data_IF_302717299917
#
_entry.id   IF_302717299917
#
_cell.length_a   1.000
_cell.length_b   1.000
_cell.length_c   1.000
_cell.angle_alpha   90.00
_cell.angle_beta   90.00
_cell.angle_gamma   90.00
#
_symmetry.space_group_name_H-M   'P 1'
#
loop_
_entity.id
_entity.type
_entity.pdbx_description
1 polymer ?
#
# COMPACT_ATOMS: atom_id res chain seq x y z
N UNK A 1 -7.14 -9.00 -15.23
CA UNK A 1 -7.36 -10.45 -15.03
C UNK A 1 -7.87 -10.78 -13.64
N UNK A 2 -6.97 -11.04 -12.68
CA UNK A 2 -7.34 -11.44 -11.31
C UNK A 2 -7.90 -10.29 -10.48
N UNK A 3 -7.71 -10.37 -9.16
CA UNK A 3 -8.21 -9.40 -8.19
C UNK A 3 -8.04 -7.96 -8.68
N UNK A 4 -6.89 -7.66 -9.24
CA UNK A 4 -6.57 -6.29 -9.62
C UNK A 4 -7.40 -5.84 -10.82
N UNK A 5 -6.99 -6.31 -12.01
CA UNK A 5 -7.61 -5.94 -13.29
C UNK A 5 -7.88 -4.42 -13.40
N UNK A 6 -7.02 -3.63 -12.77
CA UNK A 6 -7.09 -2.18 -12.84
C UNK A 6 -5.72 -1.60 -12.48
N UNK A 7 -4.74 -1.93 -13.30
CA UNK A 7 -3.35 -1.64 -12.99
C UNK A 7 -3.01 -0.17 -13.23
N UNK A 8 -3.36 0.64 -12.24
CA UNK A 8 -3.05 2.07 -12.24
C UNK A 8 -2.62 2.45 -10.83
N UNK A 9 -2.90 3.68 -10.43
CA UNK A 9 -2.79 4.04 -9.01
C UNK A 9 -3.90 3.30 -8.26
N UNK A 10 -4.93 2.94 -9.03
CA UNK A 10 -6.05 2.14 -8.54
C UNK A 10 -5.60 0.73 -8.20
N UNK A 11 -4.45 0.31 -8.76
CA UNK A 11 -3.86 -1.01 -8.46
C UNK A 11 -3.74 -1.23 -6.95
N UNK A 12 -3.80 -0.14 -6.21
CA UNK A 12 -3.80 -0.20 -4.77
C UNK A 12 -4.93 -1.12 -4.28
N UNK A 13 -5.95 -1.29 -5.12
CA UNK A 13 -7.06 -2.19 -4.84
C UNK A 13 -6.57 -3.64 -4.69
N UNK A 14 -5.60 -4.03 -5.50
CA UNK A 14 -5.01 -5.36 -5.36
C UNK A 14 -4.19 -5.44 -4.08
N UNK A 15 -3.59 -4.32 -3.71
CA UNK A 15 -2.85 -4.23 -2.46
C UNK A 15 -3.81 -4.23 -1.28
N UNK A 16 -5.07 -4.00 -1.56
CA UNK A 16 -6.11 -4.11 -0.58
C UNK A 16 -6.28 -5.57 -0.16
N UNK A 17 -6.00 -6.47 -1.10
CA UNK A 17 -6.01 -7.89 -0.82
C UNK A 17 -4.84 -8.24 0.10
N UNK A 18 -3.75 -7.48 -0.02
CA UNK A 18 -2.59 -7.64 0.86
C UNK A 18 -2.98 -7.43 2.33
N UNK A 19 -4.04 -6.68 2.55
CA UNK A 19 -4.57 -6.46 3.89
C UNK A 19 -5.05 -7.79 4.48
N UNK A 20 -5.70 -8.60 3.65
CA UNK A 20 -6.21 -9.90 4.09
C UNK A 20 -5.08 -10.93 4.11
N UNK A 21 -3.89 -10.49 3.74
CA UNK A 21 -2.76 -11.40 3.68
C UNK A 21 -1.84 -11.21 4.88
N UNK A 22 -1.37 -9.98 5.09
CA UNK A 22 -0.41 -9.75 6.15
C UNK A 22 -1.01 -8.95 7.30
N UNK A 23 -1.90 -8.01 6.95
CA UNK A 23 -2.62 -7.16 7.92
C UNK A 23 -3.07 -5.88 7.26
N UNK A 24 -3.93 -5.13 7.95
CA UNK A 24 -4.48 -3.91 7.39
C UNK A 24 -3.43 -2.84 7.20
N UNK A 25 -2.37 -2.91 8.00
CA UNK A 25 -1.28 -1.94 7.92
C UNK A 25 -0.72 -1.87 6.51
N UNK A 26 -0.35 -3.02 5.92
CA UNK A 26 0.25 -3.03 4.60
C UNK A 26 -0.70 -2.50 3.52
N UNK A 27 -1.99 -2.53 3.81
CA UNK A 27 -2.96 -1.88 2.95
C UNK A 27 -2.88 -0.37 3.11
N UNK A 28 -3.01 0.10 4.34
CA UNK A 28 -3.14 1.53 4.59
C UNK A 28 -1.80 2.29 4.47
N UNK A 29 -0.70 1.70 4.91
CA UNK A 29 0.58 2.40 4.94
C UNK A 29 0.99 2.93 3.56
N UNK A 30 0.86 2.09 2.52
CA UNK A 30 1.19 2.54 1.16
C UNK A 30 0.24 3.66 0.77
N UNK A 31 -1.04 3.37 0.91
CA UNK A 31 -2.08 4.27 0.45
C UNK A 31 -1.97 5.62 1.13
N UNK A 32 -1.53 5.62 2.37
CA UNK A 32 -1.48 6.84 3.14
C UNK A 32 -0.21 7.65 2.82
N UNK A 33 0.87 6.96 2.48
CA UNK A 33 2.09 7.66 2.11
C UNK A 33 2.11 8.03 0.63
N UNK A 34 1.34 7.33 -0.19
CA UNK A 34 1.29 7.63 -1.61
C UNK A 34 0.04 8.43 -1.96
N UNK A 35 -1.00 8.28 -1.16
CA UNK A 35 -2.24 8.98 -1.43
C UNK A 35 -3.18 8.16 -2.30
N UNK A 36 -3.15 6.85 -2.12
CA UNK A 36 -3.90 5.93 -2.98
C UNK A 36 -5.17 5.47 -2.29
N UNK A 37 -6.13 4.99 -3.09
CA UNK A 37 -7.36 4.41 -2.57
C UNK A 37 -8.16 5.42 -1.76
N UNK A 38 -8.10 6.68 -2.19
CA UNK A 38 -8.83 7.72 -1.51
C UNK A 38 -8.13 8.20 -0.26
N UNK A 39 -6.95 7.67 0.01
CA UNK A 39 -6.16 8.12 1.15
C UNK A 39 -5.51 9.46 0.85
N UNK A 40 -4.92 10.05 1.87
CA UNK A 40 -4.24 11.33 1.74
C UNK A 40 -2.75 11.16 1.98
N UNK A 41 -1.94 11.56 0.98
CA UNK A 41 -0.50 11.44 1.08
C UNK A 41 0.07 12.57 1.91
N UNK A 42 0.71 12.21 3.01
CA UNK A 42 1.20 13.20 3.96
C UNK A 42 2.60 12.85 4.46
N UNK A 43 3.09 13.59 5.45
CA UNK A 43 4.40 13.34 5.98
C UNK A 43 4.34 12.14 6.89
N UNK A 44 5.48 11.68 7.36
CA UNK A 44 5.50 10.53 8.25
C UNK A 44 4.75 10.86 9.54
N UNK A 45 4.86 12.10 9.96
CA UNK A 45 4.16 12.59 11.15
C UNK A 45 2.66 12.62 10.94
N UNK A 46 2.24 13.24 9.84
CA UNK A 46 0.82 13.39 9.56
C UNK A 46 0.15 12.04 9.39
N UNK A 47 0.76 11.18 8.56
CA UNK A 47 0.20 9.87 8.29
C UNK A 47 0.17 9.00 9.54
N UNK A 48 1.18 9.15 10.39
CA UNK A 48 1.23 8.41 11.64
C UNK A 48 0.09 8.79 12.53
N UNK A 49 -0.13 10.10 12.66
CA UNK A 49 -1.20 10.61 13.51
C UNK A 49 -2.57 10.16 13.01
N UNK A 50 -2.72 10.12 11.68
CA UNK A 50 -3.99 9.76 11.07
C UNK A 50 -4.44 8.35 11.48
N UNK A 51 -3.49 7.47 11.75
CA UNK A 51 -3.83 6.10 12.13
C UNK A 51 -3.59 5.85 13.61
N UNK A 52 -3.03 6.85 14.29
CA UNK A 52 -2.80 6.75 15.72
C UNK A 52 -1.52 6.03 16.06
N UNK A 53 -0.59 6.00 15.11
CA UNK A 53 0.67 5.31 15.31
C UNK A 53 1.84 6.27 15.15
N UNK A 54 3.04 5.75 15.28
CA UNK A 54 4.23 6.55 15.13
C UNK A 54 4.57 6.76 13.65
N UNK A 55 5.36 7.77 13.37
CA UNK A 55 5.78 8.07 12.00
C UNK A 55 6.45 6.87 11.35
N UNK A 56 7.24 6.13 12.14
CA UNK A 56 7.91 4.93 11.68
C UNK A 56 6.92 3.90 11.16
N UNK A 57 5.84 3.73 11.90
CA UNK A 57 4.88 2.68 11.61
C UNK A 57 4.35 2.78 10.18
N UNK A 58 3.94 3.96 9.77
CA UNK A 58 3.42 4.13 8.43
C UNK A 58 4.54 4.02 7.40
N UNK A 59 5.64 4.72 7.63
CA UNK A 59 6.76 4.72 6.69
C UNK A 59 7.43 3.36 6.61
N UNK A 60 7.93 2.89 7.74
CA UNK A 60 8.84 1.75 7.75
C UNK A 60 8.14 0.42 7.55
N UNK A 61 6.94 0.29 8.10
CA UNK A 61 6.12 -0.89 7.82
C UNK A 61 5.80 -0.96 6.32
N UNK A 62 5.55 0.20 5.72
CA UNK A 62 5.37 0.31 4.28
C UNK A 62 6.66 -0.10 3.56
N UNK A 63 7.78 0.45 4.03
CA UNK A 63 9.09 0.21 3.42
C UNK A 63 9.43 -1.28 3.41
N UNK A 64 9.23 -1.96 4.54
CA UNK A 64 9.52 -3.39 4.61
C UNK A 64 8.49 -4.16 3.79
N UNK A 65 7.28 -3.62 3.73
CA UNK A 65 6.22 -4.25 2.97
C UNK A 65 6.49 -4.27 1.49
N UNK A 66 7.18 -3.23 1.00
CA UNK A 66 7.46 -3.09 -0.43
C UNK A 66 8.13 -4.33 -1.03
N UNK A 67 8.85 -5.05 -0.18
CA UNK A 67 9.56 -6.24 -0.61
C UNK A 67 8.59 -7.42 -0.76
N UNK A 68 7.80 -7.67 0.27
CA UNK A 68 6.86 -8.78 0.25
C UNK A 68 5.70 -8.49 -0.70
N UNK A 69 5.27 -7.23 -0.74
CA UNK A 69 4.13 -6.79 -1.56
C UNK A 69 4.26 -7.24 -3.01
N UNK A 70 5.49 -7.37 -3.49
CA UNK A 70 5.72 -7.79 -4.87
C UNK A 70 5.20 -9.20 -5.10
N UNK A 71 5.21 -10.03 -4.06
CA UNK A 71 4.86 -11.45 -4.18
C UNK A 71 3.43 -11.65 -4.69
N UNK A 72 2.47 -10.98 -4.07
CA UNK A 72 1.08 -11.08 -4.51
C UNK A 72 0.86 -10.43 -5.88
N UNK A 73 1.67 -9.44 -6.21
CA UNK A 73 1.50 -8.74 -7.46
C UNK A 73 2.10 -9.53 -8.62
N UNK A 74 3.33 -10.01 -8.44
CA UNK A 74 4.04 -10.74 -9.49
C UNK A 74 3.26 -12.00 -9.90
N UNK A 75 2.50 -12.55 -8.97
CA UNK A 75 1.73 -13.76 -9.24
C UNK A 75 0.50 -13.43 -10.08
N UNK A 76 0.17 -12.15 -10.15
CA UNK A 76 -0.99 -11.70 -10.90
C UNK A 76 -0.57 -10.86 -12.11
N UNK A 77 0.73 -10.73 -12.31
CA UNK A 77 1.24 -9.92 -13.40
C UNK A 77 1.19 -8.44 -13.08
N UNK A 78 1.18 -8.12 -11.80
CA UNK A 78 1.08 -6.75 -11.32
C UNK A 78 2.44 -6.30 -10.78
N UNK A 79 2.65 -4.99 -10.72
CA UNK A 79 3.92 -4.45 -10.26
C UNK A 79 3.74 -3.44 -9.15
N UNK A 80 4.48 -3.62 -8.06
CA UNK A 80 4.38 -2.74 -6.90
C UNK A 80 4.85 -1.34 -7.23
N UNK A 81 5.74 -1.24 -8.22
CA UNK A 81 6.29 0.04 -8.65
C UNK A 81 5.20 1.01 -9.09
N UNK A 82 4.03 0.46 -9.40
CA UNK A 82 2.93 1.26 -9.92
C UNK A 82 2.25 2.05 -8.80
N UNK A 83 2.51 1.63 -7.56
CA UNK A 83 1.93 2.29 -6.40
C UNK A 83 2.61 3.62 -6.11
N UNK A 84 3.90 3.68 -6.42
CA UNK A 84 4.65 4.91 -6.23
C UNK A 84 4.92 5.59 -7.56
N UNK A 85 4.42 5.00 -8.63
CA UNK A 85 4.58 5.55 -9.96
C UNK A 85 3.57 6.66 -10.18
N UNK A 86 3.87 7.83 -9.64
CA UNK A 86 2.99 8.98 -9.78
C UNK A 86 3.57 9.96 -10.78
#
# INVERSE_FOLDING_TARGET
GPEDTTQDDDMKQSIVKWLFELNAKQREVLARRFGLLGYEAATLEDVGREIGLTRERVRQIQVEGLRRLREILQTQGLNIEALFRE
#
